data_IF_409694608508
#
_entry.id   IF_409694608508
#
_cell.length_a   1.000
_cell.length_b   1.000
_cell.length_c   1.000
_cell.angle_alpha   90.00
_cell.angle_beta   90.00
_cell.angle_gamma   90.00
#
_symmetry.space_group_name_H-M   'P 1'
#
loop_
_entity.id
_entity.type
_entity.pdbx_description
1 polymer ?
#
# COMPACT_ATOMS: atom_id res chain seq x y z
N UNK A 1 -5.54 7.94 24.38
CA UNK A 1 -6.47 7.09 23.22
C UNK A 1 -5.98 7.42 21.70
N UNK A 2 -4.75 7.22 21.32
CA UNK A 2 -4.01 7.72 20.06
C UNK A 2 -5.12 6.75 19.00
N UNK A 3 -5.70 7.84 18.02
CA UNK A 3 -6.19 7.11 16.83
C UNK A 3 -4.93 6.61 16.16
N UNK A 4 -4.78 5.33 15.46
CA UNK A 4 -3.81 5.36 14.69
C UNK A 4 -4.59 5.35 12.86
N UNK A 5 -4.69 6.41 12.59
CA UNK A 5 -5.44 6.69 11.72
C UNK A 5 -4.66 5.53 10.23
N UNK A 6 -5.29 4.41 10.22
CA UNK A 6 -4.70 3.81 9.21
C UNK A 6 -4.67 3.91 7.68
N UNK A 7 -3.70 4.18 6.78
CA UNK A 7 -3.58 4.19 5.57
C UNK A 7 -4.00 3.32 5.06
N UNK A 8 -5.03 3.51 4.12
CA UNK A 8 -5.78 2.86 2.93
C UNK A 8 -5.04 3.16 1.89
N UNK A 9 -4.71 2.17 0.52
CA UNK A 9 -4.64 2.62 -0.97
C UNK A 9 -5.32 1.21 -1.30
N UNK A 10 -5.91 1.56 -2.32
CA UNK A 10 -6.76 0.68 -3.22
C UNK A 10 -5.98 0.80 -4.93
N UNK A 11 -6.18 -0.62 -5.24
CA UNK A 11 -5.21 -0.72 -6.48
C UNK A 11 -6.18 -0.73 -7.74
N UNK A 12 -5.49 0.11 -8.87
CA UNK A 12 -6.35 0.30 -9.94
C UNK A 12 -5.52 -1.31 -10.92
N UNK A 13 -5.99 -1.35 -11.91
CA UNK A 13 -5.88 -2.08 -13.09
C UNK A 13 -4.51 -2.46 -13.44
N UNK A 14 -3.94 -3.11 -13.10
CA UNK A 14 -2.35 -3.37 -13.21
C UNK A 14 -1.26 -2.88 -12.49
N UNK A 15 -1.78 -2.22 -11.18
CA UNK A 15 -0.80 -1.72 -10.00
C UNK A 15 0.15 -3.16 -9.67
N UNK A 16 1.22 -2.46 -9.63
CA UNK A 16 2.23 -4.06 -8.82
C UNK A 16 2.33 -3.37 -7.64
N UNK A 17 2.58 -4.13 -6.31
CA UNK A 17 2.57 -3.89 -4.73
C UNK A 17 4.28 -3.31 -4.91
N UNK A 18 5.34 -3.53 -5.71
CA UNK A 18 5.90 -3.14 -5.14
C UNK A 18 6.38 -1.65 -5.96
N UNK A 19 5.75 -0.92 -7.02
CA UNK A 19 5.46 0.32 -7.20
C UNK A 19 4.38 1.03 -6.35
N UNK A 20 3.50 0.20 -5.73
CA UNK A 20 2.40 0.80 -4.80
C UNK A 20 3.68 1.88 -3.71
N UNK A 21 4.31 0.58 -3.01
CA UNK A 21 5.18 0.28 -2.41
C UNK A 21 6.73 1.54 -1.90
N UNK A 22 6.84 1.25 -3.65
CA UNK A 22 7.78 2.61 -3.61
C UNK A 22 7.16 4.12 -3.96
N UNK A 23 5.70 4.01 -4.56
CA UNK A 23 5.42 5.23 -4.77
C UNK A 23 4.83 5.69 -3.61
N UNK A 24 4.56 5.12 -2.69
CA UNK A 24 4.01 5.43 -1.28
C UNK A 24 5.11 5.74 -0.41
N UNK A 25 5.84 5.18 -0.54
CA UNK A 25 6.99 5.10 1.10
C UNK A 25 8.49 5.77 0.20
N UNK A 26 8.47 5.94 -0.93
CA UNK A 26 9.52 6.39 -2.21
C UNK A 26 10.02 5.86 -2.20
N UNK A 27 10.77 4.25 -1.68
CA UNK A 27 11.51 3.06 -2.20
C UNK A 27 10.79 1.82 -1.26
N UNK A 28 11.41 0.61 -1.95
CA UNK A 28 11.27 -0.56 -1.51
C UNK A 28 12.53 -1.12 -0.48
N UNK A 29 13.33 -0.42 -0.32
CA UNK A 29 14.18 -0.34 0.93
C UNK A 29 13.89 -0.94 1.98
N UNK A 30 14.59 -1.91 2.70
CA UNK A 30 14.35 -2.11 4.47
C UNK A 30 13.37 -2.87 4.75
N UNK A 31 12.80 -3.72 3.74
CA UNK A 31 11.63 -4.78 4.07
C UNK A 31 9.86 -4.31 4.20
N UNK A 32 9.55 -2.68 3.61
CA UNK A 32 9.41 -2.07 3.78
C UNK A 32 7.58 -2.89 3.06
N UNK A 33 8.20 -3.65 1.92
CA UNK A 33 6.92 -4.49 1.19
C UNK A 33 6.78 -5.57 1.95
N UNK A 34 7.73 -5.91 2.64
CA UNK A 34 7.92 -7.29 3.72
C UNK A 34 6.59 -6.58 5.06
N UNK A 35 6.82 -5.50 5.39
CA UNK A 35 6.11 -4.67 6.55
C UNK A 35 4.47 -4.97 5.89
N UNK A 36 4.34 -4.35 4.87
CA UNK A 36 2.84 -3.93 4.27
C UNK A 36 1.94 -5.34 3.99
N UNK A 37 2.97 -6.68 3.56
CA UNK A 37 2.65 -8.05 3.38
C UNK A 37 2.32 -8.53 4.64
N UNK A 38 3.10 -8.36 5.68
CA UNK A 38 2.41 -8.73 7.06
C UNK A 38 1.51 -7.85 7.81
N UNK A 39 1.24 -6.73 7.28
CA UNK A 39 -0.06 -6.13 7.65
C UNK A 39 -1.77 -6.38 6.85
N UNK A 40 -1.24 -7.41 5.64
CA UNK A 40 -1.97 -7.59 4.65
C UNK A 40 -1.84 -9.01 4.29
N UNK A 41 -2.21 -10.29 5.06
CA UNK A 41 -2.07 -11.67 4.99
C UNK A 41 -3.06 -11.98 3.86
N UNK A 42 -2.40 -12.50 2.96
CA UNK A 42 -3.09 -13.21 1.58
C UNK A 42 -2.71 -11.70 0.42
N UNK A 43 -2.19 -10.95 0.34
CA UNK A 43 -1.77 -9.85 -0.68
C UNK A 43 -0.82 -10.39 -1.76
N UNK A 44 0.47 -10.86 -0.60
CA UNK A 44 1.29 -11.53 -1.37
C UNK A 44 0.67 -12.68 -2.02
N UNK A 45 -0.46 -13.81 -2.13
CA UNK A 45 -0.94 -14.80 -3.04
C UNK A 45 -1.81 -14.12 -4.05
N UNK A 46 -1.71 -12.84 -4.39
CA UNK A 46 -2.30 -12.71 -5.48
C UNK A 46 -1.58 -12.07 -6.54
N UNK A 47 0.25 -12.42 -6.62
CA UNK A 47 1.10 -12.13 -7.03
C UNK A 47 1.39 -10.77 -7.62
N UNK A 48 2.43 -10.64 -8.52
CA UNK A 48 2.93 -9.46 -8.98
C UNK A 48 1.60 -8.03 -9.19
N UNK A 49 1.02 -8.43 -9.85
CA UNK A 49 0.04 -7.82 -10.56
C UNK A 49 -1.20 -7.74 -9.53
N UNK A 50 -1.64 -6.87 -9.28
CA UNK A 50 -2.75 -6.36 -8.34
C UNK A 50 -4.04 -6.24 -9.26
N UNK A 51 -5.39 -6.99 -9.23
CA UNK A 51 -6.33 -6.31 -9.57
C UNK A 51 -7.26 -5.16 -9.08
N UNK A 52 -7.64 -4.58 -9.66
CA UNK A 52 -8.54 -3.27 -9.72
C UNK A 52 -9.39 -3.48 -8.44
N UNK A 53 -9.51 -2.79 -7.23
CA UNK A 53 -9.80 -2.46 -6.31
C UNK A 53 -9.46 -3.32 -4.93
N UNK A 54 -8.39 -3.70 -5.11
CA UNK A 54 -7.65 -4.74 -3.99
C UNK A 54 -7.39 -3.56 -2.97
N UNK A 55 -7.42 -3.31 -1.25
CA UNK A 55 -7.73 -2.77 -0.40
C UNK A 55 -6.52 -3.02 0.41
N UNK A 56 -5.46 -2.61 0.50
CA UNK A 56 -4.41 -2.55 0.54
C UNK A 56 -3.73 -1.65 2.26
N UNK A 57 -3.59 -2.48 3.26
CA UNK A 57 -3.23 -1.32 4.78
C UNK A 57 -2.00 -1.01 4.43
N UNK A 58 -1.84 0.32 4.24
CA UNK A 58 -0.32 0.76 4.57
C UNK A 58 -0.08 1.08 6.32
N UNK A 59 1.13 -0.06 6.51
CA UNK A 59 1.37 0.71 8.23
C UNK A 59 1.89 1.54 8.38
N UNK A 60 2.47 2.44 9.17
CA UNK A 60 3.14 3.54 9.54
C UNK A 60 4.18 3.46 9.61
N UNK A 61 4.77 3.37 8.54
CA UNK A 61 6.49 3.15 7.96
C UNK A 61 6.78 4.50 8.14
N UNK A 62 8.15 5.67 8.67
CA UNK A 62 8.41 6.43 8.50
C UNK A 62 8.72 6.92 7.51
N UNK A 63 7.65 7.99 7.18
CA UNK A 63 7.72 8.46 5.36
C UNK A 63 7.14 9.52 5.36
N UNK A 64 7.75 10.55 4.27
CA UNK A 64 7.13 11.38 3.96
C UNK A 64 6.37 11.51 3.13
N UNK A 65 5.22 11.86 3.77
CA UNK A 65 4.37 12.28 3.61
C UNK A 65 2.93 11.50 2.35
N UNK A 66 1.83 10.82 3.06
CA UNK A 66 1.44 9.64 2.34
C UNK A 66 0.73 10.84 0.80
N UNK A 67 1.26 10.26 -0.15
CA UNK A 67 0.33 11.16 -1.73
C UNK A 67 -1.00 10.45 -1.10
N UNK A 68 -1.88 11.67 -0.73
CA UNK A 68 -3.67 11.37 -1.32
C UNK A 68 -3.98 10.70 -2.35
N UNK A 69 -4.14 9.00 -1.89
CA UNK A 69 -4.83 8.13 -3.25
C UNK A 69 -6.09 8.77 -3.63
N UNK A 70 -5.96 9.02 -4.39
CA UNK A 70 -6.85 9.87 -5.58
C UNK A 70 -8.20 9.53 -5.13
N UNK A 71 -9.12 10.58 -4.77
CA UNK A 71 -11.09 9.89 -4.75
C UNK A 71 -11.45 10.33 -6.04
N UNK A 72 -11.01 9.35 -7.21
CA UNK A 72 -12.17 9.62 -8.16
C UNK A 72 -13.17 8.80 -8.51
N UNK A 73 -14.12 8.50 -7.76
CA UNK A 73 -15.40 7.97 -7.84
C UNK A 73 -16.48 8.80 -8.41
N UNK A 74 -16.84 8.27 -9.21
CA UNK A 74 -17.85 9.07 -10.53
C UNK A 74 -19.02 9.80 -9.93
#
# INVERSE_FOLDING_TARGET
MTAVSDLYFVSSEGDVLDQVVAAQYGDTLGGKVEAVLAANPGLGALGAVLDPGVRIRLPDLETSEPSETAQLWG
#
